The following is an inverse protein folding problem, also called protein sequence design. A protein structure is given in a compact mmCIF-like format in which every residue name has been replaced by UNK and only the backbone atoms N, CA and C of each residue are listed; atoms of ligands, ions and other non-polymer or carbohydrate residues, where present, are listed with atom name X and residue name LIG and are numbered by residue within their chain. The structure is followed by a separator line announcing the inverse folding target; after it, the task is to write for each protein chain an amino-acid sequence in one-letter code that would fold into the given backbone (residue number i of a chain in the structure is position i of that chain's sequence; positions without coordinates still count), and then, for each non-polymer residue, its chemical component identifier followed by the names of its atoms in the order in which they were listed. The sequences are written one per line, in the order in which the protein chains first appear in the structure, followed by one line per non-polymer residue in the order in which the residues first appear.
data_IF_694420581382
#
_entry.id   IF_694420581382
#
_cell.length_a   1.000
_cell.length_b   1.000
_cell.length_c   1.000
_cell.angle_alpha   90.00
_cell.angle_beta   90.00
_cell.angle_gamma   90.00
#
_symmetry.space_group_name_H-M   'P 1'
#
loop_
_entity.id
_entity.type
_entity.pdbx_description
1 polymer ?
#
# COMPACT_ATOMS: atom_id res chain seq x y z
N UNK A 1 -10.43 0.14 5.37
CA UNK A 1 -9.72 1.05 4.00
C UNK A 1 -8.43 1.14 4.11
N UNK A 2 -7.66 1.40 5.10
CA UNK A 2 -6.23 1.35 5.18
C UNK A 2 -5.51 0.15 4.41
N UNK A 3 -5.51 -1.24 4.30
CA UNK A 3 -5.35 -1.98 3.84
C UNK A 3 -5.62 -2.19 2.18
N UNK A 4 -6.69 -1.30 1.90
CA UNK A 4 -6.88 -1.84 0.52
C UNK A 4 -6.05 -0.66 -0.10
N UNK A 5 -5.68 0.48 0.59
CA UNK A 5 -4.80 1.70 -0.23
C UNK A 5 -3.38 0.91 0.10
N UNK A 6 -2.92 -0.19 1.07
CA UNK A 6 -1.31 -0.47 0.96
C UNK A 6 -1.42 -1.52 0.35
N UNK A 7 -2.49 -2.31 -0.40
CA UNK A 7 -2.59 -3.69 -1.39
C UNK A 7 -2.51 -2.67 -2.94
N UNK A 8 -3.29 -1.59 -2.56
CA UNK A 8 -3.47 -0.36 -4.06
C UNK A 8 -2.29 0.19 -4.77
N UNK A 9 -1.33 0.23 -3.32
CA UNK A 9 0.10 1.29 -3.78
C UNK A 9 1.29 0.10 -4.24
N UNK A 10 1.25 -0.86 -3.83
CA UNK A 10 1.78 -2.32 -3.63
C UNK A 10 1.51 -2.54 -5.21
N UNK A 11 0.75 -2.48 -5.65
CA UNK A 11 0.31 -2.58 -7.30
C UNK A 11 0.96 -1.79 -8.02
N UNK A 12 0.84 -0.62 -7.65
CA UNK A 12 0.76 0.52 -8.21
C UNK A 12 -0.42 1.13 -9.02
N UNK A 13 -2.05 1.08 -8.12
CA UNK A 13 -2.98 1.34 -8.08
C UNK A 13 -3.23 2.99 -6.96
N UNK A 14 -3.50 3.88 -7.56
CA UNK A 14 -3.29 5.19 -6.48
C UNK A 14 -4.66 5.85 -6.80
N UNK A 15 -4.89 5.77 -8.08
CA UNK A 15 -6.43 6.68 -8.08
C UNK A 15 -7.71 5.95 -7.44
N UNK A 16 -8.40 6.67 -6.53
CA UNK A 16 -9.00 6.85 -6.00
C UNK A 16 -10.87 6.18 -6.85
N UNK A 17 -10.62 6.50 -8.22
CA UNK A 17 -11.50 5.94 -9.30
C UNK A 17 -11.59 4.60 -9.57
N UNK A 18 -9.65 4.20 -9.74
CA UNK A 18 -9.75 3.42 -9.58
C UNK A 18 -9.80 1.98 -8.72
N UNK A 19 -9.56 2.43 -7.58
CA UNK A 19 -9.83 1.52 -6.52
C UNK A 19 -11.39 1.50 -6.21
N UNK A 20 -12.43 2.56 -6.36
CA UNK A 20 -13.45 1.80 -6.52
C UNK A 20 -14.08 1.19 -7.91
N UNK A 21 -13.36 1.51 -8.54
CA UNK A 21 -14.16 -0.02 -10.01
C UNK A 21 -13.23 -1.33 -9.19
N UNK A 22 -12.25 -1.44 -8.62
CA UNK A 22 -11.52 -2.50 -8.35
C UNK A 22 -12.36 -3.17 -6.73
N UNK A 23 -12.87 -1.95 -6.28
CA UNK A 23 -13.71 -2.99 -5.08
C UNK A 23 -15.08 -3.02 -5.88
N UNK A 24 -15.60 -3.49 -7.14
CA UNK A 24 -16.31 -3.79 -7.61
C UNK A 24 -16.20 -5.04 -8.49
N UNK A 25 -15.27 -4.93 -8.93
CA UNK A 25 -14.66 -6.44 -9.70
C UNK A 25 -13.80 -7.24 -9.17
N UNK A 26 -12.74 -7.07 -8.34
CA UNK A 26 -11.47 -7.59 -7.82
C UNK A 26 -11.62 -8.33 -6.64
N UNK A 27 -11.96 -9.36 -6.29
CA UNK A 27 -12.20 -10.35 -4.74
C UNK A 27 -11.05 -10.15 -4.12
N UNK A 28 -10.17 -9.60 -4.51
CA UNK A 28 -9.06 -9.66 -3.32
C UNK A 28 -9.17 -8.07 -2.62
N UNK A 29 -9.59 -6.60 -3.52
CA UNK A 29 -10.21 -6.00 -3.41
C UNK A 29 -11.26 -5.68 -2.02
N UNK A 30 -12.08 -6.79 -2.60
CA UNK A 30 -13.67 -6.83 -1.82
C UNK A 30 -13.42 -7.31 -0.39
N UNK A 31 -12.45 -8.19 -0.29
CA UNK A 31 -11.87 -9.40 1.03
C UNK A 31 -11.12 -7.84 2.04
N UNK A 32 -10.62 -7.36 1.41
CA UNK A 32 -9.75 -5.96 1.91
C UNK A 32 -10.66 -5.11 2.44
N UNK A 33 -11.74 -4.85 1.86
CA UNK A 33 -12.68 -4.00 1.91
C UNK A 33 -13.55 -4.37 3.30
N UNK A 34 -13.66 -5.75 3.87
CA UNK A 34 -14.41 -6.68 4.25
C UNK A 34 -16.09 -6.29 3.36
N UNK A 35 -16.52 -6.09 2.02
CA UNK A 35 -16.78 -6.07 1.28
C UNK A 35 -17.96 -4.78 1.02
N UNK A 36 -17.12 -4.15 1.98
CA UNK A 36 -17.81 -2.47 2.01
C UNK A 36 -17.23 -1.96 0.42
N UNK A 37 -18.26 -0.90 -0.16
CA UNK A 37 -18.03 -0.61 -1.61
C UNK A 37 -18.54 0.84 -1.59
N UNK A 38 -17.55 1.33 -0.80
CA UNK A 38 -17.48 3.07 -0.56
C UNK A 38 -17.21 3.72 -2.16
N UNK A 39 -17.91 4.93 -2.44
CA UNK A 39 -17.94 6.14 -3.35
C UNK A 39 -15.76 6.54 -3.54
N UNK A 40 -15.84 6.86 -4.56
CA UNK A 40 -14.84 7.42 -5.14
C UNK A 40 -14.68 8.47 -4.20
N UNK A 41 -15.34 9.34 -3.86
CA UNK A 41 -15.09 10.66 -3.09
C UNK A 41 -14.92 10.07 -1.47
N UNK A 42 -15.65 9.52 -0.95
CA UNK A 42 -15.23 8.65 0.57
C UNK A 42 -14.05 7.88 0.48
N UNK A 43 -13.45 7.30 -0.49
CA UNK A 43 -12.24 6.91 -0.88
C UNK A 43 -11.27 7.95 -0.71
N UNK A 44 -11.09 9.54 -1.48
CA UNK A 44 -10.36 9.99 -1.69
C UNK A 44 -10.42 11.21 -0.19
N UNK A 45 -11.95 11.27 0.25
CA UNK A 45 -11.90 11.92 1.80
C UNK A 45 -11.31 11.48 2.98
N UNK A 46 -11.31 10.00 2.85
CA UNK A 46 -10.70 8.72 3.89
C UNK A 46 -8.79 9.02 3.77
N UNK A 47 -8.70 9.23 2.40
CA UNK A 47 -7.07 9.35 1.94
C UNK A 47 -6.41 10.74 2.54
N UNK A 48 -7.51 11.92 2.76
CA UNK A 48 -6.98 13.06 2.98
C UNK A 48 -7.06 13.23 4.20
N UNK A 49 -8.54 12.79 5.18
CA UNK A 49 -8.28 12.95 6.39
C UNK A 49 -7.41 12.34 7.15
N UNK A 50 -6.98 10.76 6.54
CA UNK A 50 -5.97 10.14 7.59
C UNK A 50 -4.21 9.94 6.78
N UNK A 51 -4.11 11.38 6.43
CA UNK A 51 -2.61 11.66 5.89
C UNK A 51 -1.61 11.18 6.62
N UNK A 52 -1.36 11.50 7.81
CA UNK A 52 -0.47 11.53 8.69
C UNK A 52 -0.68 10.09 8.87
N UNK A 53 -1.64 9.24 9.45
CA UNK A 53 -1.65 8.32 9.58
C UNK A 53 -0.93 7.34 8.29
N UNK A 54 -1.15 7.45 7.16
CA UNK A 54 -0.69 6.89 6.27
C UNK A 54 1.07 7.04 6.30
N UNK A 55 1.59 7.99 6.53
CA UNK A 55 2.98 8.72 6.40
C UNK A 55 3.38 7.80 7.72
N UNK A 56 2.76 8.05 8.66
CA UNK A 56 3.45 6.94 9.80
C UNK A 56 3.79 5.27 9.62
N UNK A 57 2.66 4.96 8.68
CA UNK A 57 2.51 3.39 8.41
C UNK A 57 3.31 3.28 7.40
N UNK A 58 3.67 4.14 6.06
CA UNK A 58 4.89 3.81 5.15
C UNK A 58 6.45 3.75 5.72
N UNK A 59 6.64 4.82 6.88
CA UNK A 59 7.65 5.06 7.55
C UNK A 59 8.14 3.60 8.49
N UNK A 60 7.12 3.19 9.30
CA UNK A 60 7.17 1.81 9.91
C UNK A 60 7.69 0.57 8.73
N UNK A 61 6.92 0.52 7.47
CA UNK A 61 6.80 -0.52 6.59
C UNK A 61 8.18 -0.11 6.09
N UNK A 62 8.65 1.20 6.03
CA UNK A 62 10.53 1.16 5.50
C UNK A 62 11.38 1.26 6.37
N UNK A 63 10.92 1.08 7.57
CA UNK A 63 12.09 0.45 8.56
C UNK A 63 11.91 -0.54 9.03
N UNK A 64 10.99 -1.10 8.86
CA UNK A 64 11.03 -3.09 9.10
C UNK A 64 11.33 -3.30 7.66
N UNK A 65 11.21 -3.39 6.25
CA UNK A 65 12.24 -3.52 5.56
C UNK A 65 13.56 -3.40 5.17
N UNK A 66 13.57 -2.06 5.89
CA UNK A 66 15.25 -2.16 6.10
C UNK A 66 16.03 -3.17 7.00
N UNK A 67 15.49 -3.26 8.53
CA UNK A 67 15.47 -4.02 9.12
C UNK A 67 16.21 -5.19 8.96
N UNK A 68 15.15 -6.11 7.87
CA UNK A 68 14.83 -7.38 7.36
C UNK A 68 15.28 -7.42 6.55
N UNK A 69 16.17 -6.65 5.56
CA UNK A 69 17.19 -6.88 4.12
C UNK A 69 18.54 -7.52 5.14
N UNK A 70 18.89 -8.69 4.38
CA UNK A 70 19.89 -9.39 4.85
C UNK A 70 20.97 -8.33 4.02
N UNK A 71 21.96 -8.83 5.41
CA UNK A 71 23.13 -7.85 5.43
C UNK A 71 23.77 -8.71 3.93
N UNK A 72 23.69 -8.19 2.72
CA UNK A 72 24.53 -8.90 1.88
C UNK A 72 26.50 -9.03 2.03
N UNK A 73 26.42 -10.25 1.83
CA UNK A 73 28.20 -10.28 2.11
C UNK A 73 29.08 -9.33 1.23
N UNK A 74 29.83 -8.53 1.82
CA UNK A 74 30.45 -7.46 0.64
C UNK A 74 31.57 -8.64 0.25
N UNK A 75 31.00 -8.30 -1.21
CA UNK A 75 31.40 -9.31 -2.44
C UNK A 75 32.64 -8.73 -2.71
N UNK A 76 33.83 -8.85 -1.81
CA UNK A 76 35.11 -8.36 -2.80
C UNK A 76 35.47 -8.99 -3.73
N UNK A 77 35.33 -7.77 -4.59
CA UNK A 77 35.29 -7.43 -6.09
C UNK A 77 36.69 -8.37 -6.09
N UNK A 78 36.82 -9.47 -7.21
CA UNK A 78 37.94 -10.36 -8.04
C UNK A 78 38.72 -9.33 -7.83
N UNK A 79 40.10 -8.89 -7.06
CA UNK A 79 41.54 -8.44 -7.84
C UNK A 79 41.79 -9.53 -8.97
N UNK A 80 41.42 -9.01 -9.81
CA UNK A 80 42.27 -9.36 -11.15
C UNK A 80 42.03 -8.69 -12.30
#
# INVERSE_FOLDING_TARGET
MIMVFDFGYSIGVRSSRKIHSLLKRFIAFRYLAANQQPDFCTIRDFRKDNREVFELLYEEILRLRRESRPRRPRRSRPRW
#
